data_IF_637477884473
#
_entry.id   IF_637477884473
#
_cell.length_a   1.000
_cell.length_b   1.000
_cell.length_c   1.000
_cell.angle_alpha   90.00
_cell.angle_beta   90.00
_cell.angle_gamma   90.00
#
_symmetry.space_group_name_H-M   'P 1'
#
loop_
_entity.id
_entity.type
_entity.pdbx_description
1 polymer ?
#
# COMPACT_ATOMS: atom_id res chain seq x y z
N UNK A 1 11.57 11.61 -4.71
CA UNK A 1 10.38 11.11 -5.67
C UNK A 1 10.20 9.69 -4.44
N UNK A 2 9.34 9.88 -3.98
CA UNK A 2 8.66 8.50 -2.92
C UNK A 2 8.75 7.53 -3.84
N UNK A 3 9.32 6.33 -2.95
CA UNK A 3 9.48 4.92 -3.84
C UNK A 3 8.58 4.40 -3.72
N UNK A 4 7.16 3.91 -2.84
CA UNK A 4 6.12 3.79 -2.95
C UNK A 4 4.74 4.45 -2.74
N UNK A 5 3.92 4.37 -3.67
CA UNK A 5 2.19 5.25 -3.14
C UNK A 5 1.35 4.81 -2.87
N UNK A 6 0.42 5.24 -2.38
CA UNK A 6 -0.65 4.60 -1.52
C UNK A 6 -1.97 5.65 -2.08
N UNK A 7 -3.36 5.19 -2.67
CA UNK A 7 -4.42 6.06 -3.04
C UNK A 7 -5.65 5.06 -2.60
N UNK A 8 -5.84 5.69 -1.44
CA UNK A 8 -6.96 5.38 -0.67
C UNK A 8 -8.23 5.64 -1.32
N UNK A 9 -9.49 5.10 -1.76
CA UNK A 9 -10.97 5.35 -2.19
C UNK A 9 -11.31 4.98 -0.80
N UNK A 10 -12.64 6.11 -0.71
CA UNK A 10 -13.66 5.89 0.56
C UNK A 10 -15.03 6.14 0.24
N UNK A 11 -16.07 5.02 0.48
CA UNK A 11 -17.54 5.46 -0.41
C UNK A 11 -18.13 4.87 0.74
N UNK A 12 -19.61 5.39 0.75
CA UNK A 12 -20.61 5.46 1.70
C UNK A 12 -21.20 3.80 1.88
N UNK A 13 -21.14 2.95 0.42
CA UNK A 13 -21.83 1.92 0.00
C UNK A 13 -20.59 1.52 -1.30
N UNK A 14 -20.29 0.27 -1.09
CA UNK A 14 -19.63 -0.39 -2.46
C UNK A 14 -21.04 -0.63 -3.41
N UNK A 15 -21.54 -0.22 -4.44
CA UNK A 15 -22.10 -0.28 -5.30
C UNK A 15 -21.21 -1.29 -6.45
N UNK A 16 -19.93 -2.11 -6.20
CA UNK A 16 -18.95 -2.53 -6.57
C UNK A 16 -20.08 -3.86 -7.81
N UNK A 17 -20.17 -3.08 -8.92
CA UNK A 17 -20.53 -4.14 -9.62
C UNK A 17 -19.58 -4.93 -10.56
N UNK A 18 -19.21 -6.08 -10.73
CA UNK A 18 -18.35 -6.92 -11.43
C UNK A 18 -18.44 -6.89 -12.86
N UNK A 19 -19.73 -6.58 -13.40
CA UNK A 19 -20.34 -6.17 -14.32
C UNK A 19 -19.45 -5.38 -15.26
N UNK A 20 -19.37 -4.10 -14.58
CA UNK A 20 -18.41 -2.53 -14.75
C UNK A 20 -16.75 -3.06 -15.30
N UNK A 21 -16.11 -2.32 -16.12
CA UNK A 21 -14.72 -2.56 -17.04
C UNK A 21 -13.87 -2.14 -15.84
N UNK A 22 -13.70 -1.35 -15.16
CA UNK A 22 -12.65 -1.47 -14.10
C UNK A 22 -12.52 -1.91 -12.57
N UNK A 23 -14.59 -1.95 -12.18
CA UNK A 23 -14.10 -2.69 -11.12
C UNK A 23 -14.53 -3.93 -11.03
N UNK A 24 -14.16 -4.80 -12.49
CA UNK A 24 -14.41 -6.21 -12.76
C UNK A 24 -12.74 -6.24 -12.94
N UNK A 25 -11.92 -5.72 -13.51
CA UNK A 25 -10.45 -5.61 -13.69
C UNK A 25 -9.86 -5.51 -12.15
N UNK A 26 -10.74 -4.87 -11.33
CA UNK A 26 -9.89 -4.66 -9.89
C UNK A 26 -10.10 -5.84 -9.08
N UNK A 27 -11.79 -5.94 -8.91
CA UNK A 27 -12.04 -7.13 -7.97
C UNK A 27 -11.05 -8.41 -8.40
N UNK A 28 -10.76 -9.29 -9.42
CA UNK A 28 -10.14 -10.19 -9.97
C UNK A 28 -8.81 -10.36 -9.24
N UNK A 29 -8.33 -9.33 -9.02
CA UNK A 29 -6.84 -9.07 -8.02
C UNK A 29 -7.14 -8.73 -6.70
N UNK A 30 -8.09 -7.99 -6.81
CA UNK A 30 -7.82 -7.72 -5.01
C UNK A 30 -7.92 -8.26 -4.18
N UNK A 31 -7.48 -8.47 -3.44
CA UNK A 31 -7.97 -9.20 -2.27
C UNK A 31 -9.10 -8.25 -1.77
N UNK A 32 -10.13 -9.56 -1.22
CA UNK A 32 -11.38 -8.65 -0.52
C UNK A 32 -11.61 -8.98 0.69
N UNK A 33 -11.82 -8.59 1.99
CA UNK A 33 -11.99 -8.62 3.25
C UNK A 33 -13.75 -7.90 3.40
N UNK A 34 -14.99 -8.90 3.02
CA UNK A 34 -15.80 -8.69 3.57
C UNK A 34 -16.79 -8.58 5.16
N UNK A 35 -15.98 -9.48 5.63
CA UNK A 35 -15.94 -9.26 7.01
C UNK A 35 -15.81 -7.89 8.24
N UNK A 36 -15.80 -6.99 7.40
CA UNK A 36 -15.51 -5.70 7.50
C UNK A 36 -16.20 -4.92 8.60
N UNK A 37 -15.41 -4.10 9.80
CA UNK A 37 -16.22 -3.40 10.66
C UNK A 37 -15.90 -2.23 10.38
N UNK A 38 -16.60 -1.06 9.82
CA UNK A 38 -16.98 0.20 9.31
C UNK A 38 -16.08 1.16 10.52
N UNK A 39 -16.02 2.37 9.93
CA UNK A 39 -15.46 3.57 10.70
C UNK A 39 -14.99 4.55 9.84
N UNK A 40 -14.67 5.99 10.31
CA UNK A 40 -14.29 6.62 10.09
C UNK A 40 -12.67 6.88 9.48
N UNK A 41 -12.48 6.05 8.78
CA UNK A 41 -11.38 5.62 7.99
C UNK A 41 -10.02 7.24 7.35
N UNK A 42 -11.19 8.12 7.09
CA UNK A 42 -10.63 9.50 6.47
C UNK A 42 -10.07 9.79 7.76
N UNK A 43 -10.19 10.29 8.87
CA UNK A 43 -9.50 10.68 9.62
C UNK A 43 -8.02 10.23 10.12
N UNK A 44 -8.21 8.83 9.85
CA UNK A 44 -6.93 8.39 10.13
C UNK A 44 -6.39 7.78 9.57
N UNK A 45 -6.36 8.08 8.14
CA UNK A 45 -5.21 8.20 6.66
C UNK A 45 -5.04 9.24 6.89
N UNK A 46 -5.56 10.33 7.00
CA UNK A 46 -4.78 11.71 7.15
C UNK A 46 -3.81 11.99 8.08
N UNK A 47 -3.77 11.08 9.07
CA UNK A 47 -2.76 11.13 10.41
C UNK A 47 -1.49 10.67 10.28
N UNK A 48 -1.45 9.53 8.97
CA UNK A 48 0.01 9.41 7.97
C UNK A 48 0.93 10.86 7.65
N UNK A 49 1.63 10.90 8.04
CA UNK A 49 3.12 12.07 7.32
C UNK A 49 2.67 12.06 6.14
N UNK A 50 2.42 13.12 5.78
CA UNK A 50 2.43 13.67 4.02
C UNK A 50 1.36 12.84 3.20
N UNK A 51 0.48 12.70 4.01
CA UNK A 51 -1.12 12.31 3.48
C UNK A 51 -1.87 13.75 3.29
N UNK A 52 -2.33 13.15 1.85
CA UNK A 52 -2.73 14.24 1.33
C UNK A 52 -4.60 13.83 0.70
N UNK A 53 -5.61 14.83 1.15
CA UNK A 53 -6.84 14.59 0.42
C UNK A 53 -6.80 15.53 -0.69
N UNK A 54 -7.37 14.69 -1.61
CA UNK A 54 -7.59 15.22 -3.03
C UNK A 54 -9.29 14.27 -3.60
N UNK A 55 -9.46 15.69 -4.31
CA UNK A 55 -11.00 14.53 -5.52
C UNK A 55 -10.02 13.89 -6.60
N UNK A 56 -10.56 13.54 -7.25
CA UNK A 56 -10.46 12.86 -8.46
C UNK A 56 -9.96 13.46 -9.71
N UNK A 57 -9.61 14.89 -9.80
CA UNK A 57 -8.83 15.79 -10.92
C UNK A 57 -7.52 15.72 -10.31
N UNK A 58 -7.21 15.61 -8.47
CA UNK A 58 -5.56 15.37 -8.07
C UNK A 58 -5.24 14.61 -8.44
N UNK A 59 -5.40 13.77 -8.58
CA UNK A 59 -4.89 12.39 -8.90
C UNK A 59 -3.40 12.40 -10.04
N UNK A 60 -3.66 13.14 -10.99
CA UNK A 60 -2.31 13.19 -11.64
C UNK A 60 -1.19 14.13 -10.93
N UNK A 61 -1.73 15.22 -10.85
CA UNK A 61 -0.75 16.08 -9.61
C UNK A 61 0.08 15.34 -8.56
N UNK A 62 -1.02 14.27 -7.91
CA UNK A 62 -0.53 13.47 -7.19
C UNK A 62 0.87 12.56 -7.33
N UNK A 63 0.45 11.64 -8.34
CA UNK A 63 1.33 10.64 -9.48
C UNK A 63 2.63 11.30 -9.48
N UNK A 64 2.47 12.67 -9.82
CA UNK A 64 4.35 13.46 -10.10
C UNK A 64 4.23 14.22 -8.51
N UNK A 65 3.79 14.37 -7.68
CA UNK A 65 4.19 14.71 -6.19
C UNK A 65 5.50 13.89 -5.75
N UNK A 66 5.36 14.24 -3.83
CA UNK A 66 5.90 13.83 -3.24
C UNK A 66 5.51 13.66 -2.36
N UNK A 67 4.08 13.24 -1.94
CA UNK A 67 2.96 12.98 -1.03
C UNK A 67 2.91 11.69 -1.04
N UNK A 68 2.99 10.50 -0.13
CA UNK A 68 3.33 9.12 -0.11
C UNK A 68 1.98 8.34 -0.50
N UNK A 69 0.85 9.21 0.66
CA UNK A 69 -1.06 9.31 0.57
C UNK A 69 -2.00 10.05 0.07
N UNK A 70 -2.72 9.71 -1.11
CA UNK A 70 -3.81 10.18 -1.42
C UNK A 70 -5.15 9.72 -0.67
N UNK A 71 -5.90 10.54 -0.12
CA UNK A 71 -7.19 9.90 0.43
C UNK A 71 -8.38 10.88 -1.13
N UNK A 72 -8.92 9.70 -1.34
CA UNK A 72 -10.41 10.60 -2.53
C UNK A 72 -11.40 9.59 -1.77
N UNK A 73 -12.47 10.70 -1.29
CA UNK A 73 -14.10 10.28 -0.63
C UNK A 73 -14.62 10.08 -2.10
N UNK A 74 -15.31 9.72 -2.37
CA UNK A 74 -16.66 9.35 -3.39
C UNK A 74 -17.58 9.82 -2.92
N UNK A 75 -18.07 9.75 -1.98
CA UNK A 75 -19.14 9.84 -1.10
C UNK A 75 -20.55 8.98 -1.27
N UNK A 76 -21.17 9.09 -1.47
CA UNK A 76 -22.40 8.44 -1.98
C UNK A 76 -22.08 8.21 -3.89
N UNK A 77 -21.23 7.54 -3.92
CA UNK A 77 -20.80 7.31 -5.25
C UNK A 77 -22.18 6.17 -6.07
N UNK A 78 -22.57 6.14 -7.79
CA UNK A 78 -23.13 5.26 -8.25
C UNK A 78 -22.34 4.42 -8.77
N UNK A 79 -22.85 3.58 -8.90
CA UNK A 79 -21.84 2.22 -9.68
C UNK A 79 -20.87 2.76 -10.86
N UNK A 80 -21.72 3.84 -11.58
CA UNK A 80 -20.64 4.41 -12.92
C UNK A 80 -19.25 5.16 -12.37
N UNK A 81 -20.16 5.91 -11.67
CA UNK A 81 -19.13 6.81 -10.97
C UNK A 81 -17.87 6.07 -10.63
N UNK A 82 -18.27 5.28 -9.42
CA UNK A 82 -16.75 4.50 -8.98
C UNK A 82 -16.00 3.65 -10.07
N UNK A 83 -16.63 3.22 -10.97
CA UNK A 83 -16.06 2.17 -11.89
C UNK A 83 -15.41 3.65 -12.76
N UNK A 84 -15.60 4.95 -13.00
CA UNK A 84 -14.84 5.90 -13.26
C UNK A 84 -13.55 6.13 -12.43
N UNK A 85 -13.71 6.67 -11.79
CA UNK A 85 -12.59 6.85 -10.59
C UNK A 85 -11.86 5.43 -10.47
N UNK A 86 -12.03 4.27 -9.89
CA UNK A 86 -10.92 3.46 -10.22
C UNK A 86 -10.55 3.11 -11.48
N UNK A 87 -11.31 3.24 -13.19
CA UNK A 87 -10.69 3.41 -14.50
C UNK A 87 -9.21 4.19 -13.89
N UNK A 88 -9.89 5.87 -13.85
CA UNK A 88 -8.46 6.72 -13.49
C UNK A 88 -7.36 5.87 -12.68
N UNK A 89 -7.63 5.70 -11.77
CA UNK A 89 -6.84 5.26 -10.58
C UNK A 89 -5.50 4.11 -11.12
N UNK A 90 -6.41 3.22 -11.91
CA UNK A 90 -6.15 2.11 -11.97
C UNK A 90 -5.14 2.45 -13.69
N UNK A 91 -5.16 3.32 -14.77
CA UNK A 91 -4.51 4.34 -15.21
C UNK A 91 -3.49 4.65 -14.60
N UNK A 92 -3.17 5.22 -13.38
CA UNK A 92 -2.13 6.29 -13.08
C UNK A 92 -1.59 4.97 -12.55
N UNK A 93 -2.24 3.89 -11.76
CA UNK A 93 -1.32 3.48 -10.45
C UNK A 93 -0.22 2.24 -11.34
N UNK A 94 1.04 2.48 -10.88
CA UNK A 94 2.35 1.96 -11.33
C UNK A 94 2.18 0.24 -10.57
N UNK A 95 3.67 0.22 -10.90
CA UNK A 95 3.42 -1.57 -10.32
C UNK A 95 3.94 -0.99 -8.11
N UNK A 96 4.26 0.18 -8.06
CA UNK A 96 4.83 0.42 -6.80
C UNK A 96 3.37 1.06 -6.05
N UNK A 97 2.24 1.24 -6.37
CA UNK A 97 0.74 1.60 -6.14
C UNK A 97 0.33 0.96 -5.25
N UNK A 98 -0.31 1.30 -4.11
CA UNK A 98 -1.16 -0.16 -3.35
C UNK A 98 -2.46 1.09 -3.28
N UNK A 99 -3.34 0.30 -3.73
CA UNK A 99 -5.04 0.80 -3.87
C UNK A 99 -5.39 -0.16 -2.90
N UNK A 100 -6.54 1.33 -2.27
CA UNK A 100 -6.97 0.43 -0.97
C UNK A 100 -8.40 0.76 -0.94
N UNK A 101 -9.33 0.31 -1.20
CA UNK A 101 -11.03 0.72 -1.32
C UNK A 101 -11.99 0.13 -0.78
N UNK A 102 -12.25 1.02 0.84
CA UNK A 102 -12.82 1.20 1.63
C UNK A 102 -14.14 1.74 1.72
N UNK A 103 -15.19 0.95 1.98
CA UNK A 103 -16.96 0.89 2.01
C UNK A 103 -17.08 0.33 3.17
N UNK A 104 -18.58 0.50 3.22
CA UNK A 104 -19.46 -0.21 4.64
C UNK A 104 -19.47 -1.59 5.18
N UNK A 105 -19.46 -1.79 3.36
CA UNK A 105 -19.82 -3.63 3.13
C UNK A 105 -18.35 -4.42 3.21
N UNK A 106 -17.25 -3.81 2.96
CA UNK A 106 -15.61 -4.18 2.43
C UNK A 106 -15.31 -3.27 2.32
N UNK A 107 -13.62 -3.98 2.38
CA UNK A 107 -12.34 -3.28 2.21
C UNK A 107 -11.60 -4.26 1.17
N UNK A 108 -11.00 -4.12 0.14
CA UNK A 108 -10.06 -3.96 -1.18
C UNK A 108 -9.08 -3.77 -1.54
N UNK A 109 -8.27 -4.38 -1.44
CA UNK A 109 -6.79 -3.97 -1.27
C UNK A 109 -6.26 -4.74 -3.15
N UNK A 110 -5.17 -4.04 -3.40
CA UNK A 110 -5.20 -4.14 -4.82
C UNK A 110 -3.15 -3.27 -4.89
N UNK A 111 -2.64 -4.02 -5.87
CA UNK A 111 -1.43 -3.77 -6.09
C UNK A 111 -0.14 -3.81 -5.31
N UNK A 112 1.12 -3.24 -5.18
CA UNK A 112 1.79 -3.27 -4.38
C UNK A 112 2.20 -4.16 -3.03
N UNK A 113 2.81 -5.52 -2.74
CA UNK A 113 2.51 -6.07 -1.66
C UNK A 113 1.29 -6.87 -1.59
N UNK A 114 -0.07 -7.16 -2.14
CA UNK A 114 -0.71 -7.22 -2.07
C UNK A 114 -0.96 -8.94 -2.86
N UNK A 115 -1.54 -10.01 -2.44
CA UNK A 115 -1.79 -11.14 -2.94
C UNK A 115 -3.02 -11.07 -3.66
N UNK A 116 -2.64 -11.25 -5.50
CA UNK A 116 -3.82 -10.90 -6.31
C UNK A 116 -4.52 -12.56 -6.27
N UNK A 117 -4.28 -13.74 -5.95
CA UNK A 117 -4.71 -14.63 -5.78
C UNK A 117 -5.45 -15.42 -4.06
N UNK A 118 -5.23 -14.11 -3.16
CA UNK A 118 -5.87 -14.52 -1.83
C UNK A 118 -7.52 -13.67 -2.10
N UNK A 119 -8.53 -13.96 -3.17
CA UNK A 119 -9.76 -13.39 -3.55
C UNK A 119 -10.53 -12.91 -2.23
N UNK A 120 -10.90 -13.48 -1.69
CA UNK A 120 -11.79 -13.03 -0.37
C UNK A 120 -10.87 -13.94 1.30
N UNK A 121 -11.13 -12.98 1.49
CA UNK A 121 -10.34 -13.45 3.11
C UNK A 121 -11.01 -13.39 4.51
N UNK A 122 -11.28 -14.59 5.10
CA UNK A 122 -12.80 -14.48 6.08
C UNK A 122 -12.28 -14.10 6.96
N UNK A 123 -10.58 -13.62 7.80
CA UNK A 123 -10.58 -13.06 8.87
C UNK A 123 -11.26 -11.37 8.86
N UNK A 124 -11.86 -11.36 10.11
CA UNK A 124 -12.62 -10.08 10.52
C UNK A 124 -11.36 -8.56 10.51
N UNK A 125 -11.54 -7.84 9.85
CA UNK A 125 -10.83 -6.69 9.83
C UNK A 125 -12.16 -5.36 10.51
N UNK A 126 -11.36 -4.25 10.71
CA UNK A 126 -11.83 -2.87 11.47
C UNK A 126 -11.37 -2.21 10.40
N UNK A 127 -12.03 -0.73 10.82
CA UNK A 127 -11.29 0.50 10.03
C UNK A 127 -9.96 0.60 10.34
N UNK A 128 -9.54 0.88 11.89
CA UNK A 128 -8.08 1.05 12.65
C UNK A 128 -7.12 -0.09 11.84
N UNK A 129 -7.63 -1.35 11.25
CA UNK A 129 -6.60 -1.97 11.05
C UNK A 129 -6.21 -1.52 9.23
N UNK A 130 -6.39 -0.59 8.60
CA UNK A 130 -6.32 -0.23 7.16
C UNK A 130 -4.90 0.69 7.26
N UNK A 131 -4.45 1.50 8.40
CA UNK A 131 -3.62 2.38 8.38
C UNK A 131 -2.10 1.71 8.87
N UNK A 132 -2.54 0.71 9.58
CA UNK A 132 -1.40 0.39 9.74
C UNK A 132 -0.58 -0.69 8.83
N UNK A 133 -1.44 -1.34 7.81
CA UNK A 133 -1.91 -1.88 6.52
C UNK A 133 -1.25 -0.98 5.94
N UNK A 134 -1.42 0.12 5.69
CA UNK A 134 -0.57 1.09 4.58
C UNK A 134 0.50 1.24 4.88
N UNK A 135 0.77 1.49 6.27
CA UNK A 135 2.31 1.50 6.45
C UNK A 135 2.84 0.66 6.29
N UNK A 136 2.29 -0.40 7.05
CA UNK A 136 3.47 -2.11 6.44
C UNK A 136 3.56 -2.04 5.31
N UNK A 137 2.74 -1.83 4.04
CA UNK A 137 3.19 -1.84 3.15
C UNK A 137 4.20 -0.98 2.34
N UNK A 138 3.80 0.37 2.53
CA UNK A 138 4.31 1.73 2.02
C UNK A 138 5.54 2.53 2.81
N UNK A 139 6.08 1.84 3.74
CA UNK A 139 7.33 2.17 4.08
C UNK A 139 6.67 3.52 4.79
N UNK A 140 5.88 4.04 4.79
CA UNK A 140 5.20 4.94 5.57
C UNK A 140 5.04 5.14 7.24
N UNK A 141 5.06 5.89 7.65
CA UNK A 141 5.61 6.43 9.28
C UNK A 141 3.99 5.85 9.99
N UNK A 142 4.17 4.80 11.29
CA UNK A 142 2.73 4.30 11.59
C UNK A 142 2.22 5.93 12.83
N UNK A 143 0.67 6.41 12.63
CA UNK A 143 0.22 6.92 13.79
C UNK A 143 1.02 6.62 15.17
N UNK A 144 0.87 7.35 15.91
CA UNK A 144 1.65 7.19 17.39
C UNK A 144 -0.06 6.35 17.99
N UNK A 145 -1.33 6.67 17.75
CA UNK A 145 -2.31 6.27 18.39
C UNK A 145 -3.02 5.46 17.28
N UNK A 146 -2.67 4.76 16.58
CA UNK A 146 -2.78 3.43 16.08
C UNK A 146 -2.76 2.38 16.67
N UNK A 147 -4.08 1.55 16.77
CA UNK A 147 -4.52 0.77 17.66
C UNK A 147 -4.64 -0.70 16.61
N UNK A 148 -4.60 -0.42 15.99
CA UNK A 148 -5.08 -1.73 15.02
C UNK A 148 -3.82 -3.12 14.30
N UNK A 149 -4.25 -3.78 13.55
CA UNK A 149 -3.30 -4.23 13.52
C UNK A 149 -2.92 -5.09 11.88
N UNK A 150 -2.10 -5.22 11.42
CA UNK A 150 -1.61 -5.52 9.89
C UNK A 150 -2.59 -6.42 9.31
N UNK A 151 -3.58 -6.55 8.81
CA UNK A 151 -4.05 -7.24 7.61
C UNK A 151 -3.01 -8.29 6.49
N UNK A 152 -2.40 -9.26 7.35
CA UNK A 152 -1.13 -10.27 6.77
C UNK A 152 -1.97 -11.07 5.88
N UNK A 153 -3.07 -11.67 5.91
CA UNK A 153 -3.60 -12.60 4.95
C UNK A 153 -4.21 -11.96 3.59
N UNK A 154 -3.64 -10.64 3.46
CA UNK A 154 -4.09 -9.65 2.53
C UNK A 154 -2.99 -9.63 1.83
N UNK A 155 -1.57 -9.82 2.43
CA UNK A 155 -0.20 -10.05 1.90
C UNK A 155 -0.03 -11.28 0.41
N UNK A 156 0.75 -10.76 -0.13
CA UNK A 156 1.33 -11.97 -0.87
C UNK A 156 2.46 -12.64 -0.04
N UNK A 157 3.47 -12.09 0.99
CA UNK A 157 4.28 -12.15 1.92
C UNK A 157 3.88 -11.76 3.12
N UNK A 158 3.81 -12.67 3.98
CA UNK A 158 3.54 -12.36 5.67
C UNK A 158 5.03 -11.45 6.15
N UNK A 159 6.12 -12.05 5.95
CA UNK A 159 7.39 -11.90 5.68
C UNK A 159 7.98 -10.39 5.08
N UNK A 160 7.33 -9.89 4.54
CA UNK A 160 7.76 -9.03 3.73
C UNK A 160 8.55 -8.02 4.08
N UNK A 161 8.55 -7.33 5.31
CA UNK A 161 9.38 -6.16 5.92
C UNK A 161 10.70 -7.31 6.56
N UNK A 162 10.67 -8.46 6.95
CA UNK A 162 11.53 -9.39 7.17
C UNK A 162 12.40 -9.51 6.27
N UNK A 163 11.92 -9.94 4.96
CA UNK A 163 13.11 -10.23 3.86
C UNK A 163 13.33 -9.11 3.29
N UNK A 164 12.67 -7.69 3.61
CA UNK A 164 13.64 -6.51 3.07
C UNK A 164 14.48 -6.86 4.16
N UNK A 165 14.51 -6.07 5.27
CA UNK A 165 15.54 -5.90 6.26
C UNK A 165 17.16 -6.94 6.27
N UNK A 166 16.44 -8.36 5.61
CA UNK A 166 17.33 -9.46 5.52
C UNK A 166 18.60 -8.98 4.24
N UNK A 167 17.28 -8.80 3.31
CA UNK A 167 18.64 -8.07 1.99
C UNK A 167 19.88 -6.74 2.62
N UNK A 168 19.04 -5.97 2.57
CA UNK A 168 19.68 -5.06 3.46
C UNK A 168 20.55 -5.02 3.79
N UNK A 169 20.83 -5.94 5.51
CA UNK A 169 21.27 -6.38 6.33
C UNK A 169 22.73 -6.87 5.67
N UNK A 170 21.92 -8.08 4.08
CA UNK A 170 23.42 -8.73 3.43
C UNK A 170 24.04 -7.32 2.48
N UNK A 171 23.44 -7.16 1.70
CA UNK A 171 24.15 -5.50 1.14
C UNK A 171 25.18 -5.04 1.80
N UNK A 172 24.61 -4.75 2.95
CA UNK A 172 25.79 -3.34 3.90
C UNK A 172 26.80 -4.33 4.58
N UNK A 173 26.54 -5.56 4.55
CA UNK A 173 27.89 -6.16 5.30
C UNK A 173 28.89 -6.73 3.90
N UNK A 174 28.17 -6.97 2.48
CA UNK A 174 29.32 -6.73 1.47
C UNK A 174 29.77 -5.54 1.26
N UNK A 175 29.56 -4.61 1.31
CA UNK A 175 29.38 -3.30 1.25
C UNK A 175 31.28 -3.29 2.12
N UNK A 176 30.04 -3.06 3.61
CA UNK A 176 31.33 -3.09 4.70
C UNK A 176 32.95 -3.98 4.23
N UNK A 177 32.64 -5.14 3.74
CA UNK A 177 33.88 -6.15 3.44
C UNK A 177 34.74 -5.56 2.46
N UNK A 178 33.37 -4.97 1.43
CA UNK A 178 34.66 -4.73 -0.09
C UNK A 178 35.02 -3.00 0.40
N UNK A 179 35.11 -1.92 1.16
CA UNK A 179 35.50 -1.46 1.93
C UNK A 179 36.69 -1.42 2.85
N UNK A 180 36.90 -2.69 3.40
CA UNK A 180 37.64 -3.35 4.26
C UNK A 180 38.71 -3.65 3.69
N UNK A 181 38.56 -4.41 2.39
CA UNK A 181 39.62 -4.22 1.71
C UNK A 181 40.46 -3.58 0.81
N UNK A 182 39.60 -2.81 0.32
CA UNK A 182 40.33 -1.38 -0.57
C UNK A 182 41.06 -0.57 0.75
N UNK A 183 40.34 -0.72 1.90
CA UNK A 183 41.17 0.22 2.54
C UNK A 183 42.69 -0.43 3.48
N UNK A 184 43.21 -1.70 2.76
CA UNK A 184 44.39 -2.61 2.94
C UNK A 184 44.92 -1.38 2.44
N UNK A 185 46.55 -1.39 2.56
CA UNK A 185 47.36 -0.27 2.17
C UNK A 185 48.00 -1.64 1.51
N UNK A 186 48.35 -1.08 -0.24
CA UNK A 186 49.12 -2.29 -0.69
C UNK A 186 50.18 -3.56 -0.59
N UNK A 187 51.13 -2.57 0.38
CA UNK A 187 51.90 -3.63 1.40
C UNK A 187 51.47 -4.74 2.26
N UNK A 188 50.21 -4.37 2.85
CA UNK A 188 49.79 -5.69 3.91
C UNK A 188 49.15 -6.58 3.08
N UNK A 189 49.38 -6.66 1.28
CA UNK A 189 49.28 -7.96 0.73
C UNK A 189 50.43 -9.29 0.76
N UNK A 190 51.41 -8.62 1.44
CA UNK A 190 52.89 -9.19 1.69
C UNK A 190 52.84 -10.23 2.83
N UNK A 191 51.88 -10.95 3.27
CA UNK A 191 52.82 -11.89 4.50
C UNK A 191 52.63 -12.96 3.61
N UNK A 192 54.44 -12.88 3.04
CA UNK A 192 54.91 -14.38 2.80
C UNK A 192 55.28 -14.90 4.13
N UNK A 193 54.54 -15.79 4.85
CA UNK A 193 55.85 -17.31 5.51
C UNK A 193 54.99 -18.13 5.19
#
# INVERSE_FOLDING_TARGET
MVDKRVIVLTANKAALDSGLPATGKFLRKAATVRAYHGGDITADVLKIEGAVKIDAAGLAAFCEGESPVALVELGAATAAGLDEALGKVLELADRRTLVVFAASDGVHFFGQGINPKAGKVEREAFARDIVPTIAYVADTTVPADCTGAVLYQVLKDPDLKMKEIAKLKEALGRMETALQRDNREPWDKHDCA
#
